data_IF_098378386550
#
_entry.id   IF_098378386550
#
_cell.length_a   1.000
_cell.length_b   1.000
_cell.length_c   1.000
_cell.angle_alpha   90.00
_cell.angle_beta   90.00
_cell.angle_gamma   90.00
#
_symmetry.space_group_name_H-M   'P 1'
#
loop_
_entity.id
_entity.type
_entity.pdbx_description
1 polymer ?
#
# COMPACT_ATOMS: atom_id res chain seq x y z
N UNK A 1 3.38 -14.92 12.11
CA UNK A 1 3.81 -14.58 13.50
C UNK A 1 4.51 -15.53 14.88
N UNK A 2 4.50 -16.78 13.98
CA UNK A 2 5.20 -18.29 14.19
C UNK A 2 5.93 -18.13 15.68
N UNK A 3 5.24 -17.57 16.52
CA UNK A 3 5.57 -17.68 17.98
C UNK A 3 6.38 -16.75 18.64
N UNK A 4 6.77 -15.69 17.76
CA UNK A 4 7.88 -14.64 17.90
C UNK A 4 7.68 -13.85 19.37
N UNK A 5 8.62 -13.97 20.13
CA UNK A 5 8.36 -13.36 21.66
C UNK A 5 8.10 -12.22 21.37
N UNK A 6 8.84 -11.06 20.65
CA UNK A 6 8.64 -9.47 20.41
C UNK A 6 7.82 -9.39 19.36
N UNK A 7 7.32 -9.95 18.35
CA UNK A 7 5.85 -9.86 17.52
C UNK A 7 4.70 -10.11 18.79
N UNK A 8 4.58 -11.02 19.41
CA UNK A 8 3.43 -11.28 20.08
C UNK A 8 3.63 -10.27 20.91
N UNK A 9 4.87 -9.65 21.67
CA UNK A 9 4.80 -8.68 22.54
C UNK A 9 3.76 -7.39 22.18
N UNK A 10 4.62 -6.76 21.29
CA UNK A 10 3.75 -5.72 20.52
C UNK A 10 2.60 -6.10 19.90
N UNK A 11 2.08 -7.32 19.53
CA UNK A 11 0.41 -7.27 19.42
C UNK A 11 -0.56 -7.40 20.78
N UNK A 12 -0.10 -8.05 22.14
CA UNK A 12 -0.43 -7.71 23.22
C UNK A 12 -0.07 -6.28 23.98
N UNK A 13 0.78 -5.49 23.72
CA UNK A 13 0.68 -3.93 23.92
C UNK A 13 -0.26 -2.87 22.93
N UNK A 14 -0.69 -3.94 22.09
CA UNK A 14 -1.75 -3.02 21.58
C UNK A 14 -3.36 -3.56 21.28
N UNK A 15 -3.38 -3.81 22.74
CA UNK A 15 -4.48 -4.73 23.59
C UNK A 15 -5.89 -3.39 23.59
N UNK A 16 -6.82 -3.55 22.96
CA UNK A 16 -7.81 -2.37 23.00
C UNK A 16 -7.93 -1.76 21.34
N UNK A 17 -6.47 -1.77 20.71
CA UNK A 17 -6.60 -0.75 19.29
C UNK A 17 -6.75 -2.21 18.47
N UNK A 18 -7.17 -1.41 17.03
CA UNK A 18 -6.81 -2.20 15.49
C UNK A 18 -5.29 -2.62 15.54
N UNK A 19 -4.92 -4.08 15.04
CA UNK A 19 -4.03 -4.82 15.08
C UNK A 19 -4.65 -4.69 13.27
N UNK A 20 -3.43 -3.41 12.62
CA UNK A 20 -3.34 -4.17 10.98
C UNK A 20 -2.59 -4.89 10.76
N UNK A 21 -2.97 -6.00 9.38
CA UNK A 21 -2.23 -7.05 9.06
C UNK A 21 -1.59 -6.33 7.73
N UNK A 22 -0.35 -7.20 7.64
CA UNK A 22 0.75 -7.30 6.14
C UNK A 22 0.88 -8.81 6.46
N UNK A 23 -0.02 -9.65 5.37
CA UNK A 23 0.16 -11.22 5.25
C UNK A 23 0.30 -11.73 3.69
N UNK A 24 0.89 -10.97 2.54
CA UNK A 24 1.21 -11.82 1.13
C UNK A 24 1.48 -13.35 1.19
N UNK A 25 0.68 -13.71 0.84
CA UNK A 25 1.10 -14.83 0.66
C UNK A 25 0.14 -16.05 1.14
N UNK A 26 0.05 -15.54 2.51
CA UNK A 26 0.18 -16.34 4.14
C UNK A 26 -1.50 -17.06 3.41
N UNK A 27 -1.90 -18.37 3.75
CA UNK A 27 -2.79 -19.14 3.55
C UNK A 27 -3.03 -20.30 4.82
N UNK A 28 -4.21 -20.96 4.53
CA UNK A 28 -4.70 -22.27 5.65
C UNK A 28 -4.40 -21.81 6.73
N UNK A 29 -3.78 -22.93 7.61
CA UNK A 29 -3.59 -22.93 8.86
C UNK A 29 -2.61 -21.71 9.66
N UNK A 30 -1.36 -21.40 8.40
CA UNK A 30 -0.76 -19.96 8.82
C UNK A 30 -1.26 -19.06 9.28
N UNK A 31 -2.53 -18.45 8.29
CA UNK A 31 -3.66 -17.63 8.07
C UNK A 31 -4.72 -17.62 9.20
N UNK A 32 -4.77 -18.99 9.89
CA UNK A 32 -5.53 -18.49 10.82
C UNK A 32 -5.06 -18.64 12.34
N UNK A 33 -3.79 -19.05 12.43
CA UNK A 33 -2.88 -19.04 13.31
C UNK A 33 -2.36 -16.88 13.26
N UNK A 34 -2.45 -16.52 12.27
CA UNK A 34 -2.39 -14.65 12.15
C UNK A 34 -3.32 -14.50 12.70
N UNK A 35 -4.86 -14.98 12.46
CA UNK A 35 -5.75 -14.26 12.57
C UNK A 35 -6.34 -14.50 14.40
N UNK A 36 -5.88 -15.48 14.32
CA UNK A 36 -5.45 -16.26 16.23
C UNK A 36 -5.14 -15.41 16.66
N UNK A 37 -3.97 -14.38 16.22
CA UNK A 37 -3.20 -13.47 17.10
C UNK A 37 -4.28 -12.38 17.15
N UNK A 38 -5.10 -12.01 16.42
CA UNK A 38 -5.96 -10.50 16.63
C UNK A 38 -6.40 -9.54 15.56
N UNK A 39 -5.33 -10.37 14.31
CA UNK A 39 -4.78 -9.29 13.39
C UNK A 39 -5.73 -9.78 12.13
N UNK A 40 -6.58 -8.98 12.00
CA UNK A 40 -7.89 -8.89 11.35
C UNK A 40 -8.20 -8.19 9.73
N UNK A 41 -6.99 -7.67 9.87
CA UNK A 41 -7.16 -7.07 7.58
C UNK A 41 -5.80 -7.45 7.12
N UNK A 42 -5.83 -6.83 5.86
CA UNK A 42 -4.24 -7.12 5.16
C UNK A 42 -4.91 -6.43 3.58
N UNK A 43 -3.12 -5.63 3.41
CA UNK A 43 -3.58 -5.02 2.16
C UNK A 43 -2.49 -5.68 0.81
N UNK A 44 -2.10 -6.87 1.21
CA UNK A 44 -1.02 -7.34 0.66
C UNK A 44 -1.47 -8.64 -0.63
N UNK A 45 -2.91 -9.01 -0.57
CA UNK A 45 -3.47 -9.88 -1.64
C UNK A 45 -3.51 -9.20 -3.67
N UNK A 46 -2.60 -9.90 -3.57
CA UNK A 46 -2.28 -10.19 -4.86
C UNK A 46 -3.58 -10.61 -5.87
N UNK A 47 -3.96 -11.50 -5.58
CA UNK A 47 -4.83 -12.29 -6.27
C UNK A 47 -6.16 -12.89 -5.71
N UNK A 48 -7.21 -12.98 -6.72
CA UNK A 48 -8.58 -13.45 -6.44
C UNK A 48 -8.61 -14.46 -5.43
N UNK A 49 -7.84 -15.48 -5.27
CA UNK A 49 -8.19 -16.64 -4.44
C UNK A 49 -7.43 -16.36 -3.17
N UNK A 50 -6.93 -15.23 -3.04
CA UNK A 50 -5.66 -14.80 -1.52
C UNK A 50 -6.94 -14.54 -0.58
N UNK A 51 -7.33 -13.06 -1.80
CA UNK A 51 -8.46 -12.08 -1.11
C UNK A 51 -9.94 -12.77 -0.90
N UNK A 52 -9.82 -14.08 -1.90
CA UNK A 52 -11.42 -15.04 -1.53
C UNK A 52 -11.62 -15.87 0.00
N UNK A 53 -10.20 -16.46 0.44
CA UNK A 53 -9.34 -17.18 1.41
C UNK A 53 -9.58 -16.34 2.45
N UNK A 54 -9.08 -14.56 2.65
CA UNK A 54 -9.22 -13.96 3.60
C UNK A 54 -10.53 -13.50 4.30
N UNK A 55 -11.02 -13.37 3.27
CA UNK A 55 -12.25 -13.11 3.36
C UNK A 55 -13.35 -13.89 3.68
N UNK A 56 -13.17 -15.00 3.37
CA UNK A 56 -14.12 -16.26 3.51
C UNK A 56 -13.63 -16.48 5.54
N UNK A 57 -12.29 -16.38 6.14
CA UNK A 57 -11.75 -16.25 7.54
C UNK A 57 -12.42 -15.23 7.82
N UNK A 58 -13.17 -14.05 7.49
CA UNK A 58 -13.63 -13.44 8.31
C UNK A 58 -12.23 -11.44 8.44
N UNK A 59 -11.64 -11.88 7.95
CA UNK A 59 -10.42 -10.59 7.49
C UNK A 59 -11.21 -9.16 6.89
N UNK A 60 -10.50 -8.56 6.59
CA UNK A 60 -10.88 -7.43 6.22
C UNK A 60 -9.94 -7.37 4.97
N UNK A 61 -10.54 -7.09 3.75
CA UNK A 61 -9.88 -6.87 2.90
C UNK A 61 -9.79 -5.64 2.59
N UNK A 62 -8.48 -4.90 2.28
CA UNK A 62 -7.88 -3.62 2.21
C UNK A 62 -7.46 -3.99 0.97
N UNK A 63 -7.72 -3.36 -0.49
CA UNK A 63 -7.65 -3.34 -1.84
C UNK A 63 -7.18 -2.21 -2.15
N UNK A 64 -5.94 -2.44 -2.40
CA UNK A 64 -4.64 -1.68 -2.62
C UNK A 64 -4.38 -1.24 -4.11
N UNK A 65 -4.15 0.10 -4.57
CA UNK A 65 -4.11 0.72 -5.60
C UNK A 65 -3.11 1.65 -5.33
N UNK A 66 -1.49 1.79 -5.39
CA UNK A 66 -0.65 2.44 -5.24
C UNK A 66 -0.07 3.08 -6.47
N UNK A 67 1.09 3.44 -6.69
CA UNK A 67 1.58 3.58 -7.38
C UNK A 67 2.50 2.59 -8.14
N UNK A 68 3.26 1.54 -7.01
CA UNK A 68 4.01 0.37 -7.12
C UNK A 68 3.06 -0.64 -7.71
N UNK A 69 2.00 -0.72 -6.28
CA UNK A 69 1.62 -2.41 -6.31
C UNK A 69 -0.45 -1.67 -6.76
N UNK A 70 -0.84 -2.27 -7.41
CA UNK A 70 -1.68 -2.34 -8.46
C UNK A 70 -2.88 -3.51 -8.24
N UNK A 71 -3.41 -3.57 -7.33
CA UNK A 71 -4.86 -4.86 -6.87
C UNK A 71 -6.21 -4.54 -7.30
N UNK A 72 -6.44 -3.30 -7.32
CA UNK A 72 -8.22 -3.36 -7.41
C UNK A 72 -8.64 -3.70 -8.64
N UNK A 73 -8.03 -3.88 -10.23
CA UNK A 73 -8.62 -5.09 -10.89
C UNK A 73 -8.86 -6.22 -10.60
N UNK A 74 -7.90 -7.09 -10.23
CA UNK A 74 -7.95 -8.22 -10.06
C UNK A 74 -8.43 -8.73 -8.58
N UNK A 75 -9.20 -7.54 -7.51
CA UNK A 75 -9.44 -8.03 -6.14
C UNK A 75 -11.09 -7.95 -6.01
N UNK A 76 -11.40 -6.71 -7.00
CA UNK A 76 -12.88 -5.88 -7.47
C UNK A 76 -14.02 -7.02 -7.51
N UNK A 77 -13.96 -8.24 -7.77
CA UNK A 77 -14.63 -8.62 -8.01
C UNK A 77 -15.15 -9.52 -6.75
N UNK A 78 -14.40 -9.15 -6.30
CA UNK A 78 -15.22 -9.77 -4.22
C UNK A 78 -15.81 -9.00 -4.09
N UNK A 79 -16.26 -7.73 -4.30
CA UNK A 79 -16.53 -6.47 -3.70
C UNK A 79 -17.98 -6.58 -3.98
N UNK A 80 -18.85 -7.98 -3.75
CA UNK A 80 -20.29 -7.94 -3.95
C UNK A 80 -21.02 -7.70 -2.43
N UNK A 81 -22.54 -7.84 -2.93
CA UNK A 81 -23.52 -7.64 -1.88
C UNK A 81 -23.22 -8.10 -0.97
N UNK A 82 -22.85 -9.42 -0.63
CA UNK A 82 -22.97 -9.93 0.85
C UNK A 82 -20.94 -9.87 1.61
N UNK A 83 -20.50 -9.18 0.88
CA UNK A 83 -18.95 -8.61 1.22
C UNK A 83 -18.09 -7.28 1.19
N UNK A 84 -18.91 -6.42 0.66
CA UNK A 84 -18.72 -5.33 0.61
C UNK A 84 -18.17 -4.22 2.17
N UNK A 85 -19.04 -5.07 2.92
CA UNK A 85 -18.78 -4.41 4.45
C UNK A 85 -17.92 -4.77 4.76
N UNK A 86 -16.73 -5.80 4.37
CA UNK A 86 -15.30 -5.99 4.96
C UNK A 86 -14.21 -5.49 3.60
N UNK A 87 -14.81 -5.35 2.81
CA UNK A 87 -13.65 -4.34 2.00
C UNK A 87 -13.83 -2.47 2.13
N UNK A 88 -12.79 -2.35 1.88
CA UNK A 88 -12.12 -1.16 1.80
C UNK A 88 -10.89 -0.63 1.58
N UNK A 89 -10.71 0.81 0.85
CA UNK A 89 -9.77 1.41 -0.19
C UNK A 89 -8.70 1.39 0.56
N UNK A 90 -7.00 1.30 -0.18
CA UNK A 90 -6.38 2.03 0.65
C UNK A 90 -5.07 2.10 -1.01
N UNK A 91 -4.63 2.98 -0.84
CA UNK A 91 -3.32 3.08 -1.74
C UNK A 91 -2.04 2.84 -1.51
N UNK A 92 -1.57 2.92 -0.09
CA UNK A 92 -0.14 2.83 0.84
C UNK A 92 0.20 3.58 -0.02
N UNK A 93 1.48 3.12 -0.96
CA UNK A 93 2.64 3.98 -1.08
C UNK A 93 1.98 4.88 -2.55
N UNK A 94 2.54 5.97 -2.53
CA UNK A 94 1.87 6.95 -3.38
C UNK A 94 3.26 7.95 -3.90
N UNK A 95 3.70 7.79 -5.02
CA UNK A 95 4.54 8.73 -5.93
C UNK A 95 3.71 10.43 -5.73
N UNK A 96 4.45 11.11 -5.32
CA UNK A 96 4.14 12.90 -5.60
C UNK A 96 4.06 13.03 -7.20
N UNK A 97 4.29 12.45 -7.97
CA UNK A 97 3.74 12.72 -9.69
C UNK A 97 2.40 12.26 -9.60
N UNK A 98 2.30 10.99 -9.16
CA UNK A 98 0.61 10.24 -9.06
C UNK A 98 -0.02 10.82 -8.03
N UNK A 99 0.25 11.53 -6.94
CA UNK A 99 -0.79 12.45 -6.41
C UNK A 99 -0.90 13.58 -7.19
N UNK A 100 0.00 14.19 -7.81
CA UNK A 100 -0.31 15.01 -8.38
C UNK A 100 -1.76 15.00 -9.81
N UNK A 101 -1.49 13.91 -10.84
CA UNK A 101 -2.29 13.74 -11.53
C UNK A 101 -3.77 12.90 -11.69
N UNK A 102 -3.57 11.82 -10.58
CA UNK A 102 -4.19 10.89 -10.59
C UNK A 102 -5.29 11.37 -9.35
N UNK A 103 -4.39 11.51 -8.25
CA UNK A 103 -5.12 11.98 -6.72
C UNK A 103 -4.78 10.61 -6.03
N UNK A 104 -5.35 10.45 -5.07
CA UNK A 104 -5.17 9.51 -3.57
C UNK A 104 -6.32 8.37 -3.64
N UNK A 105 -7.18 8.26 -2.62
CA UNK A 105 -7.99 7.59 -2.47
C UNK A 105 -9.18 8.11 -3.68
N UNK A 106 -9.33 9.41 -3.82
CA UNK A 106 -10.41 9.98 -4.60
C UNK A 106 -10.25 9.08 -5.96
N UNK A 107 -9.00 9.12 -6.14
CA UNK A 107 -8.66 8.47 -7.47
C UNK A 107 -8.84 6.84 -7.49
N UNK A 108 -9.08 6.02 -6.51
CA UNK A 108 -9.43 4.69 -6.41
C UNK A 108 -10.63 4.30 -6.26
N UNK A 109 -11.63 5.61 -6.04
CA UNK A 109 -12.66 5.42 -5.56
C UNK A 109 -13.15 5.50 -7.33
N UNK A 110 -12.82 6.56 -8.28
CA UNK A 110 -13.30 6.76 -9.72
C UNK A 110 -12.61 5.79 -10.35
N UNK A 111 -11.39 5.06 -10.31
CA UNK A 111 -11.13 3.74 -10.65
C UNK A 111 -12.36 2.55 -10.65
N UNK A 112 -12.93 2.49 -9.61
CA UNK A 112 -13.60 1.45 -8.82
C UNK A 112 -15.06 1.63 -9.87
N UNK A 113 -15.33 2.62 -9.76
CA UNK A 113 -16.64 3.15 -10.36
C UNK A 113 -16.72 2.81 -11.91
N UNK A 114 -15.34 3.31 -12.73
CA UNK A 114 -14.91 3.39 -13.89
C UNK A 114 -15.22 1.85 -14.50
N UNK A 115 -14.97 0.67 -13.61
CA UNK A 115 -14.92 -0.62 -13.59
C UNK A 115 -16.63 -1.27 -13.35
N UNK A 116 -17.08 -0.13 -13.12
CA UNK A 116 -18.73 -1.17 -13.14
C UNK A 116 -19.23 -0.88 -11.18
N UNK A 117 -18.21 -0.82 -10.13
CA UNK A 117 -18.47 -0.73 -8.97
C UNK A 117 -20.06 0.48 -9.08
N UNK A 118 -20.72 0.13 -8.08
CA UNK A 118 -21.70 1.15 -7.64
C UNK A 118 -21.03 1.82 -7.18
N UNK A 119 -21.50 3.53 -7.07
CA UNK A 119 -21.14 4.51 -6.70
C UNK A 119 -21.32 4.75 -4.99
N UNK A 120 -22.38 4.32 -4.89
CA UNK A 120 -22.60 4.56 -3.33
C UNK A 120 -21.82 3.64 -2.89
N UNK A 121 -21.82 2.19 -2.78
CA UNK A 121 -20.71 1.15 -2.64
C UNK A 121 -19.34 1.29 -2.34
N UNK A 122 -19.03 2.46 -3.83
CA UNK A 122 -17.46 2.82 -3.92
C UNK A 122 -17.05 3.79 -2.76
N UNK A 123 -18.08 4.76 -2.80
CA UNK A 123 -17.91 5.73 -1.33
C UNK A 123 -18.11 5.50 0.42
N UNK A 124 -18.70 4.21 0.33
CA UNK A 124 -19.14 3.06 1.63
C UNK A 124 -17.76 2.64 1.59
N UNK A 125 -16.86 2.19 0.93
CA UNK A 125 -15.55 1.76 1.24
C UNK A 125 -14.64 2.83 1.16
N UNK A 126 -14.70 3.71 1.27
CA UNK A 126 -13.77 4.78 0.93
C UNK A 126 -14.11 5.79 2.46
N UNK A 127 -15.10 5.15 3.08
CA UNK A 127 -15.59 5.94 3.95
C UNK A 127 -16.15 5.07 5.27
N UNK A 128 -17.46 4.65 5.43
CA UNK A 128 -18.28 4.13 6.93
C UNK A 128 -17.60 2.58 6.65
N UNK A 129 -16.95 1.75 6.20
CA UNK A 129 -16.72 0.56 6.22
C UNK A 129 -14.72 0.58 6.53
N UNK A 130 -14.33 1.82 5.63
CA UNK A 130 -12.83 2.12 7.15
C UNK A 130 -13.12 2.48 7.96
N UNK A 131 -14.28 3.37 8.44
CA UNK A 131 -14.02 4.01 9.25
C UNK A 131 -14.59 2.96 10.44
N UNK A 132 -15.23 1.94 10.34
CA UNK A 132 -16.09 0.83 10.96
C UNK A 132 -14.57 -0.32 11.52
N UNK A 133 -14.13 -0.42 10.48
CA UNK A 133 -12.29 -1.49 11.08
C UNK A 133 -12.12 -0.72 11.69
N UNK A 134 -11.90 0.63 11.54
CA UNK A 134 -10.80 1.19 12.57
C UNK A 134 -11.48 2.11 13.99
N UNK A 135 -12.67 1.52 14.12
CA UNK A 135 -13.81 1.77 15.22
C UNK A 135 -13.25 2.99 15.59
N UNK A 136 -13.82 4.49 14.06
CA UNK A 136 -13.49 5.44 14.39
C UNK A 136 -15.17 5.80 14.19
N UNK A 137 -15.75 5.52 15.02
CA UNK A 137 -16.96 5.82 15.25
C UNK A 137 -17.63 7.43 14.96
N UNK A 138 -16.78 7.90 14.79
CA UNK A 138 -17.09 10.01 14.94
C UNK A 138 -17.51 10.55 13.66
N UNK A 139 -16.85 9.27 12.56
CA UNK A 139 -16.77 9.47 11.09
C UNK A 139 -16.99 8.90 9.52
N UNK A 140 -17.59 8.58 8.71
CA UNK A 140 -17.54 7.93 7.61
C UNK A 140 -18.76 8.12 7.49
N UNK A 141 -19.79 8.38 8.11
CA UNK A 141 -21.18 9.15 7.64
C UNK A 141 -21.55 10.07 7.48
N UNK A 142 -22.99 10.65 7.15
CA UNK A 142 -23.10 11.80 7.03
C UNK A 142 -24.11 11.89 8.10
N UNK A 143 -24.89 11.99 9.52
CA UNK A 143 -25.44 11.66 10.78
C UNK A 143 -25.28 12.67 11.66
N UNK A 144 -26.33 12.87 12.49
CA UNK A 144 -26.16 13.32 14.13
C UNK A 144 -25.45 12.81 14.81
N UNK A 145 -24.54 13.54 15.57
CA UNK A 145 -23.15 13.00 16.40
C UNK A 145 -21.52 12.52 15.90
N UNK A 146 -21.76 12.45 14.04
CA UNK A 146 -20.55 12.34 13.27
C UNK A 146 -19.61 13.75 13.03
N UNK A 147 -18.49 14.11 13.10
CA UNK A 147 -17.82 14.60 12.61
C UNK A 147 -17.75 14.80 11.04
N UNK A 148 -18.15 16.56 10.88
CA UNK A 148 -18.79 16.98 9.64
C UNK A 148 -17.33 17.37 8.59
N UNK A 149 -16.50 16.09 8.53
CA UNK A 149 -15.97 15.64 7.16
C UNK A 149 -16.54 15.19 6.36
N UNK A 150 -16.98 15.99 5.19
CA UNK A 150 -18.29 16.26 4.41
C UNK A 150 -17.41 17.03 3.36
N UNK A 151 -17.85 15.94 2.08
CA UNK A 151 -17.81 16.47 0.29
C UNK A 151 -19.19 16.63 -0.06
N UNK A 152 -18.90 17.61 -1.10
CA UNK A 152 -20.60 17.75 -2.18
C UNK A 152 -20.07 17.34 -3.55
N UNK A 153 -20.34 16.18 -4.01
CA UNK A 153 -20.52 15.90 -5.57
C UNK A 153 -21.52 16.38 -5.91
N UNK A 154 -21.02 17.01 -7.21
CA UNK A 154 -21.17 17.69 -8.23
C UNK A 154 -22.28 16.36 -9.46
N UNK A 155 -21.30 15.09 -9.77
CA UNK A 155 -21.20 13.75 -10.49
C UNK A 155 -21.20 12.64 -9.83
N UNK A 156 -22.22 12.35 -9.29
CA UNK A 156 -21.43 10.90 -8.29
C UNK A 156 -20.96 9.59 -9.47
N UNK A 157 -21.43 9.78 -10.37
CA UNK A 157 -20.53 8.56 -11.39
C UNK A 157 -19.57 8.83 -11.70
N UNK A 158 -18.94 10.71 -12.01
CA UNK A 158 -17.77 10.45 -12.07
C UNK A 158 -16.77 11.33 -11.06
N UNK A 159 -17.48 10.90 -9.33
CA UNK A 159 -17.04 11.85 -8.38
C UNK A 159 -16.10 12.81 -8.57
N UNK A 160 -17.23 13.76 -9.58
CA UNK A 160 -17.03 15.27 -8.96
C UNK A 160 -17.04 16.07 -8.12
N UNK A 161 -15.92 16.54 -7.30
CA UNK A 161 -15.91 17.10 -5.84
C UNK A 161 -16.25 18.34 -6.43
N UNK A 162 -17.42 18.77 -5.38
CA UNK A 162 -17.45 20.53 -6.11
C UNK A 162 -16.59 21.05 -4.72
N UNK A 163 -17.48 20.38 -3.08
CA UNK A 163 -16.84 21.14 -1.78
C UNK A 163 -16.30 20.65 -1.12
N UNK A 164 -15.51 20.52 0.06
CA UNK A 164 -14.43 19.56 0.63
C UNK A 164 -14.96 20.44 2.25
N UNK A 165 -15.28 19.96 3.45
CA UNK A 165 -15.30 20.04 4.53
C UNK A 165 -14.69 19.30 5.27
N UNK A 166 -13.61 19.86 6.46
CA UNK A 166 -12.66 19.32 8.01
C UNK A 166 -13.56 20.17 9.11
N UNK A 167 -14.21 18.93 9.53
CA UNK A 167 -15.01 19.92 10.88
C UNK A 167 -15.96 21.05 11.00
N UNK A 168 -16.44 20.71 9.95
CA UNK A 168 -17.65 21.88 9.55
C UNK A 168 -17.21 22.87 8.61
N UNK A 169 -16.11 23.22 8.58
CA UNK A 169 -15.08 23.90 7.68
C UNK A 169 -15.11 23.94 6.32
N UNK A 170 -15.23 24.75 5.73
CA UNK A 170 -14.70 24.76 3.91
C UNK A 170 -13.16 24.73 3.65
N UNK A 171 -12.56 24.14 3.63
CA UNK A 171 -11.48 23.67 3.21
C UNK A 171 -10.75 23.44 1.92
N UNK A 172 -11.57 23.18 0.79
CA UNK A 172 -11.62 23.90 -0.60
C UNK A 172 -12.88 23.67 -0.96
N UNK A 173 -12.94 23.80 -2.59
CA UNK A 173 -13.76 24.56 -3.23
C UNK A 173 -13.40 24.02 -4.91
N UNK A 174 -14.03 23.58 -5.70
CA UNK A 174 -13.89 23.70 -7.05
C UNK A 174 -11.99 23.33 -7.30
N UNK A 175 -11.77 22.34 -6.80
CA UNK A 175 -9.90 21.92 -6.85
C UNK A 175 -9.11 22.90 -6.32
N UNK A 176 -9.35 23.84 -5.55
CA UNK A 176 -8.32 24.90 -4.93
C UNK A 176 -9.02 24.77 -3.54
N UNK A 177 -7.84 24.41 -2.65
CA UNK A 177 -7.61 24.83 -1.10
C UNK A 177 -7.81 25.96 -1.01
N UNK A 178 -8.56 26.29 0.02
CA UNK A 178 -8.84 27.07 0.98
C UNK A 178 -7.63 27.58 2.12
N UNK A 179 -6.66 26.40 2.52
CA UNK A 179 -5.87 26.76 3.51
C UNK A 179 -4.29 26.80 3.21
N UNK A 180 -3.93 27.33 4.16
CA UNK A 180 -2.04 27.46 4.23
C UNK A 180 -1.27 26.30 4.11
N UNK A 181 -0.42 26.29 3.72
CA UNK A 181 0.65 25.10 3.66
C UNK A 181 1.38 25.31 5.32
N UNK A 182 1.93 24.27 6.16
CA UNK A 182 2.48 24.38 7.03
C UNK A 182 4.04 24.90 6.66
N UNK A 183 4.75 25.84 7.77
CA UNK A 183 6.46 25.60 7.41
C UNK A 183 7.02 24.18 7.76
N UNK A 184 7.73 24.00 6.96
CA UNK A 184 8.68 22.70 6.88
C UNK A 184 9.90 22.79 8.11
N UNK A 185 9.95 22.25 8.76
CA UNK A 185 11.45 22.51 9.79
C UNK A 185 12.34 21.66 8.69
N UNK A 186 13.66 22.25 9.30
CA UNK A 186 14.79 21.15 8.93
C UNK A 186 15.15 20.13 9.51
N UNK A 187 14.28 19.14 10.37
CA UNK A 187 14.90 18.16 11.35
C UNK A 187 14.98 17.12 10.25
N UNK A 188 14.55 16.89 9.31
CA UNK A 188 14.41 15.79 8.17
C UNK A 188 15.70 16.47 7.33
N UNK A 189 16.45 17.03 7.27
CA UNK A 189 17.61 17.37 6.52
C UNK A 189 18.98 16.60 7.06
N UNK A 190 19.51 16.75 5.89
CA UNK A 190 21.25 16.30 6.47
C UNK A 190 21.63 14.44 6.54
N UNK A 191 20.36 13.73 6.71
CA UNK A 191 19.91 12.63 6.62
C UNK A 191 20.75 11.42 6.49
N UNK A 192 21.86 11.69 5.41
CA UNK A 192 23.14 11.06 4.56
C UNK A 192 24.30 11.01 4.91
N UNK A 193 24.56 10.02 5.63
CA UNK A 193 25.91 9.78 6.14
C UNK A 193 26.39 8.58 5.94
N UNK A 194 27.34 8.79 4.71
CA UNK A 194 28.13 7.75 4.14
C UNK A 194 28.94 7.87 3.65
N UNK A 195 30.03 6.67 4.06
CA UNK A 195 31.92 6.96 3.65
C UNK A 195 32.07 6.95 2.41
N UNK A 196 32.80 7.44 1.86
CA UNK A 196 33.38 7.70 0.74
C UNK A 196 33.19 6.33 -0.32
N UNK A 197 32.35 6.72 -0.99
CA UNK A 197 32.00 5.56 -2.16
C UNK A 197 33.00 5.65 -3.55
N UNK A 198 33.68 4.63 -4.03
CA UNK A 198 34.45 4.49 -4.92
C UNK A 198 34.32 3.42 -6.02
N UNK A 199 34.64 3.52 -7.19
CA UNK A 199 34.12 2.36 -8.15
C UNK A 199 34.43 0.94 -7.45
N UNK A 200 35.40 1.09 -6.68
CA UNK A 200 35.73 -0.65 -6.28
C UNK A 200 34.61 -0.80 -4.90
N UNK A 201 33.90 0.27 -4.96
CA UNK A 201 32.86 -0.66 -3.83
C UNK A 201 31.72 -1.17 -4.24
N UNK A 202 31.82 -1.11 -5.41
CA UNK A 202 30.73 -1.75 -6.63
C UNK A 202 31.12 -2.44 -7.21
N UNK A 203 32.52 -3.38 -6.90
CA UNK A 203 32.82 -4.47 -7.91
C UNK A 203 32.45 -5.62 -7.74
N UNK A 204 31.87 -5.96 -8.02
CA UNK A 204 31.44 -7.84 -7.72
C UNK A 204 32.09 -8.49 -8.81
N UNK A 205 32.99 -9.57 -7.90
CA UNK A 205 33.86 -10.95 -8.42
C UNK A 205 33.22 -12.27 -8.45
N UNK A 206 32.96 -12.41 -9.20
CA UNK A 206 33.13 -14.40 -9.28
C UNK A 206 33.80 -14.80 -9.79
N UNK A 207 33.71 -16.22 -9.24
CA UNK A 207 34.22 -17.85 -9.69
C UNK A 207 33.82 -18.44 -10.74
N UNK A 208 32.25 -18.34 -10.73
CA UNK A 208 31.49 -19.03 -11.60
C UNK A 208 30.75 -18.07 -12.86
N UNK A 209 29.90 -18.97 -13.78
CA UNK A 209 29.74 -18.35 -15.13
C UNK A 209 27.99 -17.73 -14.71
N UNK A 210 27.38 -18.75 -14.21
CA UNK A 210 25.94 -18.57 -13.22
C UNK A 210 25.79 -17.89 -11.85
N UNK A 211 24.65 -17.15 -11.49
CA UNK A 211 24.35 -16.26 -10.62
C UNK A 211 23.30 -16.23 -10.00
N UNK A 212 22.42 -16.48 -8.66
CA UNK A 212 21.08 -15.93 -8.95
C UNK A 212 21.08 -14.66 -9.09
N UNK A 213 19.47 -14.41 -9.84
CA UNK A 213 19.67 -12.67 -9.91
C UNK A 213 17.93 -12.61 -9.27
N UNK A 214 17.73 -11.59 -9.09
CA UNK A 214 16.14 -10.94 -8.79
C UNK A 214 15.68 -10.43 -9.93
N UNK A 215 14.59 -11.49 -10.47
CA UNK A 215 13.73 -10.64 -11.61
C UNK A 215 12.33 -10.02 -10.89
N UNK A 216 12.41 -8.66 -11.45
CA UNK A 216 11.25 -7.47 -10.73
C UNK A 216 10.26 -8.49 -11.66
N UNK A 217 8.75 -8.53 -11.00
CA UNK A 217 7.60 -8.50 -11.43
C UNK A 217 6.64 -7.17 -11.32
N UNK A 218 6.69 -7.04 -13.11
CA UNK A 218 5.85 -5.27 -12.90
C UNK A 218 4.92 -5.13 -12.09
N UNK A 219 4.80 -4.08 -11.62
CA UNK A 219 3.48 -3.46 -10.42
C UNK A 219 3.21 -4.83 -9.39
N UNK A 220 4.15 -5.41 -9.30
CA UNK A 220 3.97 -6.49 -7.40
C UNK A 220 4.89 -5.63 -6.82
N UNK A 221 4.78 -6.14 -5.63
CA UNK A 221 5.96 -6.10 -4.63
C UNK A 221 6.49 -7.75 -4.43
N UNK A 222 6.00 -8.72 -5.13
CA UNK A 222 6.99 -9.85 -5.19
C UNK A 222 8.17 -10.20 -6.85
N UNK A 223 8.96 -10.85 -6.08
CA UNK A 223 10.20 -10.95 -6.85
C UNK A 223 10.31 -12.49 -7.25
N UNK A 224 11.31 -12.43 -8.31
CA UNK A 224 11.46 -14.18 -8.62
C UNK A 224 13.16 -14.53 -8.57
N UNK A 225 13.16 -15.58 -7.99
CA UNK A 225 14.74 -15.80 -8.17
C UNK A 225 14.79 -16.79 -9.26
N UNK A 226 15.64 -16.14 -10.62
CA UNK A 226 16.06 -17.08 -11.57
C UNK A 226 18.16 -17.54 -11.03
N UNK A 227 18.54 -18.10 -12.55
CA UNK A 227 19.91 -18.60 -12.20
C UNK A 227 19.87 -17.87 -13.48
N UNK A 228 21.20 -17.13 -13.72
CA UNK A 228 21.64 -16.20 -15.01
C UNK A 228 22.90 -16.45 -15.20
N UNK A 229 23.58 -16.91 -16.54
CA UNK A 229 24.65 -16.51 -17.06
C UNK A 229 24.70 -14.53 -17.08
N UNK A 230 26.05 -14.40 -15.98
CA UNK A 230 26.66 -13.22 -16.40
C UNK A 230 27.78 -12.57 -16.83
N UNK A 231 27.33 -11.16 -17.39
CA UNK A 231 29.09 -10.79 -18.24
C UNK A 231 29.58 -10.58 -17.32
N UNK A 232 31.12 -11.17 -17.38
CA UNK A 232 32.22 -10.72 -16.87
C UNK A 232 33.38 -9.74 -17.92
N UNK A 233 33.97 -9.15 -17.26
CA UNK A 233 35.42 -8.82 -17.81
C UNK A 233 35.90 -8.44 -16.70
N UNK A 234 37.55 -8.85 -17.29
CA UNK A 234 38.65 -8.66 -15.89
C UNK A 234 38.17 -9.44 -14.65
N UNK A 235 37.35 -10.27 -14.12
CA UNK A 235 37.21 -11.01 -13.08
C UNK A 235 36.27 -10.48 -12.44
N UNK A 236 35.56 -9.08 -12.90
CA UNK A 236 34.40 -8.52 -12.36
C UNK A 236 33.04 -8.75 -13.35
N UNK A 237 31.93 -8.85 -12.74
CA UNK A 237 30.49 -8.89 -13.10
C UNK A 237 29.78 -7.57 -13.49
N UNK A 238 29.98 -7.25 -14.80
CA UNK A 238 29.57 -6.26 -15.94
C UNK A 238 27.89 -6.04 -15.84
N UNK A 239 27.19 -5.05 -15.71
CA UNK A 239 25.74 -5.01 -16.37
C UNK A 239 25.38 -5.60 -17.59
N UNK A 240 24.59 -5.92 -17.86
CA UNK A 240 23.94 -6.73 -19.34
C UNK A 240 23.08 -5.72 -19.52
N UNK A 241 22.72 -4.87 -20.36
CA UNK A 241 21.65 -4.19 -20.70
C UNK A 241 20.91 -4.70 -21.81
N UNK A 242 21.64 -5.05 -22.67
CA UNK A 242 21.23 -6.03 -23.67
C UNK A 242 19.51 -6.98 -23.32
N UNK A 243 20.04 -8.04 -21.73
CA UNK A 243 19.28 -8.90 -20.94
C UNK A 243 18.92 -8.28 -20.06
N UNK A 244 18.69 -7.37 -19.96
CA UNK A 244 18.08 -6.36 -19.04
C UNK A 244 18.81 -6.86 -17.60
N UNK A 245 20.12 -7.21 -16.88
CA UNK A 245 20.70 -7.28 -15.57
C UNK A 245 21.43 -6.60 -15.54
N UNK A 246 20.92 -5.81 -14.63
CA UNK A 246 21.57 -4.30 -14.19
C UNK A 246 21.96 -4.63 -12.14
N UNK A 247 22.86 -3.92 -11.81
CA UNK A 247 23.51 -3.53 -11.02
C UNK A 247 22.23 -3.20 -9.89
N UNK A 248 22.29 -3.80 -8.74
CA UNK A 248 21.52 -2.87 -7.40
C UNK A 248 22.86 -3.21 -6.41
N UNK A 249 22.93 -1.80 -5.73
CA UNK A 249 23.85 -1.45 -4.49
C UNK A 249 22.93 -0.64 -3.86
N UNK A 250 23.24 -1.38 -2.40
CA UNK A 250 22.44 -0.72 -1.06
C UNK A 250 23.43 -0.57 -0.32
N UNK A 251 23.35 0.75 0.14
CA UNK A 251 24.35 1.44 1.09
C UNK A 251 24.22 2.41 2.32
N UNK A 252 24.56 1.57 3.94
CA UNK A 252 24.03 2.10 4.78
C UNK A 252 23.97 3.90 4.97
N UNK A 253 23.02 3.98 4.92
CA UNK A 253 23.61 5.82 5.28
C UNK A 253 23.03 6.43 6.26
N UNK A 254 23.09 5.71 7.52
CA UNK A 254 22.82 6.68 8.48
C UNK A 254 23.79 6.69 9.86
N UNK A 255 24.63 5.37 9.86
CA UNK A 255 25.84 5.50 10.72
C UNK A 255 27.13 5.64 10.23
N UNK A 256 27.09 5.57 8.48
CA UNK A 256 28.33 5.60 8.31
C UNK A 256 29.72 4.04 8.35
N UNK A 257 28.65 3.38 8.97
CA UNK A 257 29.24 2.07 9.69
C UNK A 257 29.55 1.13 8.34
#
# INVERSE_FOLDING_TARGET
VNGDERVLSKIIASKGKVVDGHAPGLSDKELNAYIAAGILSDHESTTLEEGKEKLKKGMYLMIREGSSEKNLDALLPLVTDKTYKRCFFVVDDRSCSDLLHEGDIDWVVRKAISRGLDPVRALQMATINTAEHFRLYDRGAVAPGYLANLITIANLAKLEIDMVFHRGKLVARQAKSLFSLPDTTSELTHTVHIKPLTSESFRLTTAGETHPVIEIVPGQIVTKKKVERVKTVDGAIMPDTARDILKLAVVERHKAS
#
